data_IF_661607850874
#
_entry.id   IF_661607850874
#
_cell.length_a   1.000
_cell.length_b   1.000
_cell.length_c   1.000
_cell.angle_alpha   90.00
_cell.angle_beta   90.00
_cell.angle_gamma   90.00
#
_symmetry.space_group_name_H-M   'P 1'
#
loop_
_entity.id
_entity.type
_entity.pdbx_description
1 polymer ?
#
# COMPACT_ATOMS: atom_id res chain seq x y z
N UNK A 1 18.79 -10.43 -16.33
CA UNK A 1 17.44 -11.53 -16.12
C UNK A 1 16.51 -10.31 -15.67
N UNK A 2 15.70 -10.34 -16.16
CA UNK A 2 14.51 -9.44 -16.07
C UNK A 2 13.73 -9.83 -14.86
N UNK A 3 13.62 -9.07 -14.23
CA UNK A 3 12.80 -8.84 -12.65
C UNK A 3 10.83 -8.90 -13.11
N UNK A 4 10.25 -10.00 -12.74
CA UNK A 4 9.17 -10.25 -13.03
C UNK A 4 8.73 -8.32 -12.74
N UNK A 5 7.83 -7.68 -13.11
CA UNK A 5 6.63 -6.37 -13.00
C UNK A 5 6.03 -7.46 -11.35
N UNK A 6 5.97 -6.42 -10.20
CA UNK A 6 5.63 -6.30 -8.76
C UNK A 6 3.92 -6.52 -9.84
N UNK A 7 3.31 -8.03 -9.35
CA UNK A 7 1.85 -8.22 -9.20
C UNK A 7 1.00 -7.15 -8.52
N UNK A 8 1.58 -6.76 -7.59
CA UNK A 8 0.47 -5.28 -6.83
C UNK A 8 0.41 -3.72 -7.53
N UNK A 9 -0.35 -3.12 -7.85
CA UNK A 9 -0.46 -2.33 -7.83
C UNK A 9 -0.28 -1.01 -7.02
N UNK A 10 0.99 -0.65 -7.15
CA UNK A 10 1.27 0.65 -6.05
C UNK A 10 0.72 1.70 -6.68
N UNK A 11 0.32 2.62 -5.90
CA UNK A 11 -0.22 4.14 -6.36
C UNK A 11 0.98 4.85 -5.21
N UNK A 12 1.48 6.19 -5.75
CA UNK A 12 2.16 7.15 -5.33
C UNK A 12 1.25 8.00 -4.74
N UNK A 13 1.40 8.39 -3.53
CA UNK A 13 0.55 9.82 -3.02
C UNK A 13 1.96 10.10 -2.59
N UNK A 14 1.86 11.33 -2.88
CA UNK A 14 2.70 12.97 -2.21
C UNK A 14 2.30 13.94 -1.16
N UNK A 15 2.86 13.85 -0.45
CA UNK A 15 2.49 14.44 0.74
C UNK A 15 3.00 15.33 1.38
N UNK A 16 3.23 16.93 1.34
CA UNK A 16 3.37 17.66 2.21
C UNK A 16 2.77 17.91 3.48
N UNK A 17 4.54 17.99 4.34
CA UNK A 17 3.98 17.65 5.58
C UNK A 17 5.06 19.02 6.49
N UNK A 18 5.00 19.31 7.82
CA UNK A 18 5.59 20.11 8.38
C UNK A 18 7.47 19.21 8.65
N UNK A 19 8.67 19.83 8.71
CA UNK A 19 9.87 19.76 8.79
C UNK A 19 9.69 18.83 10.35
N UNK A 20 9.30 19.35 11.32
CA UNK A 20 8.56 18.76 12.52
C UNK A 20 8.21 17.62 12.67
N UNK A 21 6.95 16.90 11.58
CA UNK A 21 6.73 15.39 11.05
C UNK A 21 7.91 14.89 10.60
N UNK A 22 8.46 15.43 9.79
CA UNK A 22 9.86 15.07 8.87
C UNK A 22 10.91 14.20 10.18
N UNK A 23 10.70 14.83 10.96
CA UNK A 23 11.48 14.66 12.14
C UNK A 23 11.24 13.31 12.86
N UNK A 24 9.99 13.51 12.87
CA UNK A 24 9.27 12.54 13.68
C UNK A 24 9.28 11.06 13.17
N UNK A 25 9.29 11.13 11.80
CA UNK A 25 9.20 10.22 10.52
C UNK A 25 10.90 9.36 10.92
N UNK A 26 11.71 10.58 10.78
CA UNK A 26 13.16 9.93 10.62
C UNK A 26 13.24 9.37 12.45
N UNK A 27 12.88 9.99 13.62
CA UNK A 27 13.13 9.06 14.31
C UNK A 27 12.68 7.82 14.85
N UNK A 28 11.48 7.59 14.23
CA UNK A 28 10.40 6.15 13.96
C UNK A 28 11.74 5.26 13.37
N UNK A 29 12.01 5.66 12.49
CA UNK A 29 12.93 5.04 11.21
C UNK A 29 14.00 3.99 12.42
N UNK A 30 14.53 4.76 13.09
CA UNK A 30 15.92 4.86 13.96
C UNK A 30 15.21 3.80 15.36
N UNK A 31 14.15 3.52 15.65
CA UNK A 31 13.81 2.43 16.42
C UNK A 31 13.39 1.28 15.49
N UNK A 32 13.77 1.46 14.48
CA UNK A 32 13.71 -0.36 13.71
C UNK A 32 11.99 -0.45 13.34
N UNK A 33 11.31 -0.05 13.98
CA UNK A 33 9.79 -0.50 13.95
C UNK A 33 9.14 -0.29 12.86
N UNK A 34 9.59 1.10 12.06
CA UNK A 34 8.43 1.12 11.35
C UNK A 34 9.22 1.43 9.78
N UNK A 35 10.14 0.44 9.76
CA UNK A 35 10.87 0.77 8.26
C UNK A 35 12.01 1.36 8.11
N UNK A 36 12.77 1.07 7.06
CA UNK A 36 14.09 1.36 6.66
C UNK A 36 14.00 3.10 6.41
N UNK A 37 13.32 3.25 6.00
CA UNK A 37 12.80 5.20 5.55
C UNK A 37 11.54 5.86 6.02
N UNK A 38 11.54 6.83 5.71
CA UNK A 38 10.64 7.74 6.22
C UNK A 38 9.27 7.51 5.75
N UNK A 39 9.33 7.13 4.39
CA UNK A 39 8.38 7.15 3.57
C UNK A 39 7.85 5.67 4.03
N UNK A 40 8.94 4.35 4.18
CA UNK A 40 7.71 3.66 4.70
C UNK A 40 7.27 3.50 6.55
N UNK A 41 7.56 4.34 6.88
CA UNK A 41 7.10 4.91 8.27
C UNK A 41 6.24 5.23 8.36
N UNK A 42 5.67 6.05 7.59
CA UNK A 42 4.69 6.99 6.85
C UNK A 42 3.87 6.31 6.34
N UNK A 43 4.10 5.41 5.42
CA UNK A 43 3.02 4.68 4.87
C UNK A 43 2.33 3.52 5.50
N UNK A 44 2.93 3.00 6.93
CA UNK A 44 2.47 1.83 7.86
C UNK A 44 2.13 2.79 8.73
N UNK A 45 2.00 4.20 9.32
CA UNK A 45 1.14 5.00 10.17
C UNK A 45 0.27 5.61 9.45
N UNK A 46 0.13 5.41 8.26
CA UNK A 46 -1.48 5.46 7.55
C UNK A 46 -2.14 4.52 7.26
N UNK A 47 -1.74 3.44 7.44
CA UNK A 47 -1.77 1.95 7.27
C UNK A 47 -2.73 1.79 8.51
N UNK A 48 -2.16 2.08 9.63
CA UNK A 48 -2.30 1.70 10.99
C UNK A 48 -4.23 2.37 11.34
N UNK A 49 -3.69 4.19 10.72
CA UNK A 49 -4.61 5.23 10.84
C UNK A 49 -5.64 4.61 10.01
N UNK A 50 -5.95 3.59 8.93
CA UNK A 50 -7.14 3.97 8.13
C UNK A 50 -7.55 2.56 9.02
N UNK A 51 -6.91 1.43 9.34
CA UNK A 51 -7.57 0.55 10.11
C UNK A 51 -8.17 0.97 11.43
N UNK A 52 -7.56 2.05 12.26
CA UNK A 52 -8.39 2.24 13.42
C UNK A 52 -9.75 2.95 13.06
N UNK A 53 -9.43 4.16 11.86
CA UNK A 53 -11.01 4.55 11.40
C UNK A 53 -11.95 3.81 10.64
N UNK A 54 -11.54 2.31 10.26
CA UNK A 54 -12.48 1.80 9.71
C UNK A 54 -12.73 1.26 10.78
N UNK A 55 -12.45 0.64 12.35
CA UNK A 55 -13.25 0.04 13.20
C UNK A 55 -13.77 0.75 14.00
N UNK A 56 -13.82 2.48 14.02
CA UNK A 56 -14.38 3.44 14.60
C UNK A 56 -15.39 3.76 13.76
N UNK A 57 -15.61 2.94 12.66
CA UNK A 57 -16.69 3.36 11.48
C UNK A 57 -17.01 4.85 11.24
N UNK A 58 -15.74 5.53 11.26
CA UNK A 58 -15.47 6.72 10.59
C UNK A 58 -15.54 6.65 9.23
N UNK A 59 -14.56 5.79 8.65
CA UNK A 59 -14.56 5.78 7.09
C UNK A 59 -15.55 4.20 6.61
N UNK A 60 -16.29 4.41 5.88
CA UNK A 60 -17.28 3.42 5.47
C UNK A 60 -16.26 2.30 4.46
N UNK A 61 -16.53 0.64 5.27
CA UNK A 61 -15.57 -0.15 4.66
C UNK A 61 -15.96 -0.28 3.25
N UNK A 62 -15.20 0.80 2.16
CA UNK A 62 -15.16 -0.27 0.71
C UNK A 62 -15.01 -1.56 0.23
N UNK A 63 -16.80 -1.98 0.03
CA UNK A 63 -16.14 -3.71 -0.63
C UNK A 63 -15.63 -3.55 -1.55
N UNK A 64 -14.10 -4.37 -1.55
CA UNK A 64 -13.36 -4.56 -2.72
C UNK A 64 -14.58 -4.98 -3.67
N UNK A 65 -14.80 -4.10 -4.76
CA UNK A 65 -15.45 -4.85 -5.94
C UNK A 65 -14.73 -5.24 -7.06
N UNK A 66 -14.81 -6.96 -6.74
CA UNK A 66 -14.59 -7.76 -7.42
C UNK A 66 -15.06 -7.31 -8.78
N UNK A 67 -14.20 -7.00 -9.44
CA UNK A 67 -14.11 -6.79 -10.70
C UNK A 67 -13.44 -8.30 -11.27
N UNK A 68 -13.03 -9.44 -10.52
CA UNK A 68 -12.51 -10.64 -11.41
C UNK A 68 -13.10 -11.15 -12.42
N UNK A 69 -13.01 -10.35 -13.45
CA UNK A 69 -13.26 -10.62 -14.91
C UNK A 69 -12.48 -10.64 -15.89
N UNK A 70 -10.96 -9.92 -15.80
CA UNK A 70 -10.04 -10.00 -16.79
C UNK A 70 -8.86 -10.37 -16.45
N UNK A 71 -8.94 -11.52 -15.87
CA UNK A 71 -7.44 -12.81 -15.90
C UNK A 71 -7.95 -13.78 -17.29
N UNK A 72 -9.14 -13.54 -17.87
CA UNK A 72 -9.28 -14.83 -19.26
C UNK A 72 -7.76 -14.87 -20.37
N UNK A 73 -6.95 -15.94 -19.75
CA UNK A 73 -5.56 -15.81 -20.56
C UNK A 73 -6.65 -16.89 -21.54
N UNK A 74 -6.60 -16.74 -22.99
CA UNK A 74 -6.80 -17.92 -23.80
C UNK A 74 -5.79 -18.40 -23.64
N UNK A 75 -6.20 -19.59 -22.90
CA UNK A 75 -5.73 -21.19 -23.56
C UNK A 75 -5.81 -21.24 -25.08
N UNK A 76 -5.10 -21.12 -25.79
CA UNK A 76 -4.82 -21.65 -27.00
C UNK A 76 -5.58 -23.31 -26.90
N UNK A 77 -6.43 -23.70 -28.05
CA UNK A 77 -6.70 -25.40 -27.57
C UNK A 77 -5.96 -26.25 -27.78
N UNK A 78 -5.07 -26.68 -26.92
CA UNK A 78 -4.73 -27.95 -27.03
C UNK A 78 -4.93 -28.51 -28.05
N UNK A 79 -4.62 -29.52 -29.44
CA UNK A 79 -4.52 -30.79 -29.91
C UNK A 79 -5.85 -30.45 -31.36
N UNK A 80 -5.73 -30.40 -32.49
CA UNK A 80 -5.16 -31.79 -33.59
C UNK A 80 -4.09 -30.84 -34.64
#
# INVERSE_FOLDING_TARGET
>A
MARKPNPVKSVQITVSTTPLVHGYLSALVDTGLYGKNPAEAAERLIAKGVEVALAGGIIPRRERTRNARQFTIPEERRLL
#
